data_IF_015345835190
#
_entry.id   IF_015345835190
#
_cell.length_a   1.000
_cell.length_b   1.000
_cell.length_c   1.000
_cell.angle_alpha   90.00
_cell.angle_beta   90.00
_cell.angle_gamma   90.00
#
_symmetry.space_group_name_H-M   'P 1'
#
loop_
_entity.id
_entity.type
_entity.pdbx_description
1 polymer ?
#
# COMPACT_ATOMS: atom_id res chain seq x y z
N UNK A 1 23.44 -18.99 -78.34
CA UNK A 1 23.37 -19.96 -77.91
C UNK A 1 22.41 -19.68 -76.68
N UNK A 2 21.50 -20.67 -76.60
CA UNK A 2 21.46 -21.13 -75.44
C UNK A 2 21.22 -20.95 -74.42
N UNK A 3 20.17 -20.30 -73.02
CA UNK A 3 19.54 -21.29 -72.41
C UNK A 3 19.57 -21.10 -71.03
N UNK A 4 18.84 -20.07 -70.14
CA UNK A 4 17.95 -20.55 -69.20
C UNK A 4 16.86 -20.26 -68.06
N UNK A 5 16.04 -19.73 -68.28
CA UNK A 5 15.23 -19.24 -67.13
C UNK A 5 15.09 -20.30 -65.80
N UNK A 6 14.67 -20.11 -64.86
CA UNK A 6 14.52 -20.82 -63.56
C UNK A 6 13.39 -19.98 -62.88
N UNK A 7 12.20 -20.21 -62.79
CA UNK A 7 11.21 -19.70 -61.50
C UNK A 7 11.88 -20.65 -60.35
N UNK A 8 10.98 -19.96 -59.36
CA UNK A 8 10.31 -20.41 -58.07
C UNK A 8 11.24 -19.73 -56.50
N UNK A 9 10.62 -19.33 -55.96
CA UNK A 9 9.29 -19.53 -55.04
C UNK A 9 9.01 -18.31 -54.20
N UNK A 10 7.64 -17.77 -54.31
CA UNK A 10 7.27 -17.04 -53.16
C UNK A 10 7.55 -18.02 -51.69
N UNK A 11 8.06 -17.51 -50.97
CA UNK A 11 8.14 -17.83 -49.10
C UNK A 11 7.65 -16.65 -48.30
N UNK A 12 5.98 -16.76 -48.52
CA UNK A 12 5.39 -16.02 -47.27
C UNK A 12 6.16 -16.30 -46.05
N UNK A 13 6.93 -15.92 -45.72
CA UNK A 13 7.50 -16.20 -43.83
C UNK A 13 6.17 -15.40 -43.07
N UNK A 14 5.62 -16.21 -42.40
CA UNK A 14 4.94 -15.74 -41.73
C UNK A 14 5.06 -14.73 -40.16
N UNK A 15 4.11 -13.95 -39.86
CA UNK A 15 4.04 -13.23 -38.95
C UNK A 15 4.15 -13.91 -38.06
N UNK A 16 4.89 -14.23 -37.17
CA UNK A 16 5.37 -14.84 -35.75
C UNK A 16 6.37 -13.73 -34.83
N UNK A 17 6.06 -12.84 -34.89
CA UNK A 17 6.48 -11.77 -33.35
C UNK A 17 6.00 -12.51 -32.18
N UNK A 18 7.08 -13.29 -31.85
CA UNK A 18 7.27 -14.76 -30.40
C UNK A 18 6.96 -13.25 -29.29
N UNK A 19 5.86 -13.26 -28.74
CA UNK A 19 5.44 -12.61 -27.63
C UNK A 19 6.28 -13.83 -26.85
N UNK A 20 7.44 -12.91 -26.16
CA UNK A 20 8.72 -13.22 -25.02
C UNK A 20 7.74 -13.14 -23.83
N UNK A 21 7.08 -14.69 -23.60
CA UNK A 21 6.38 -14.94 -22.21
C UNK A 21 6.95 -14.10 -21.12
N UNK A 22 6.56 -12.80 -20.60
CA UNK A 22 6.65 -12.67 -19.34
C UNK A 22 6.57 -13.86 -18.49
N UNK A 23 6.70 -14.63 -17.69
CA UNK A 23 7.09 -15.71 -16.75
C UNK A 23 6.79 -14.62 -15.97
N UNK A 24 5.18 -14.80 -15.17
CA UNK A 24 4.97 -13.58 -14.03
C UNK A 24 6.17 -14.16 -13.24
N UNK A 25 6.49 -12.83 -12.66
CA UNK A 25 7.60 -12.95 -11.61
C UNK A 25 6.66 -12.56 -10.43
N UNK A 26 6.63 -13.37 -9.47
CA UNK A 26 5.87 -13.52 -8.13
C UNK A 26 6.51 -11.78 -7.62
N UNK A 27 5.18 -11.13 -7.66
CA UNK A 27 5.83 -9.85 -7.12
C UNK A 27 6.83 -9.47 -5.51
N UNK A 28 7.91 -9.29 -5.69
CA UNK A 28 8.47 -9.14 -4.44
C UNK A 28 7.97 -8.32 -3.22
N UNK A 29 8.18 -9.23 -1.94
CA UNK A 29 7.65 -8.42 -0.90
C UNK A 29 8.24 -6.84 -0.79
N UNK A 30 7.41 -6.53 -0.47
CA UNK A 30 8.21 -5.29 0.60
C UNK A 30 8.96 -5.52 1.58
N UNK A 31 10.13 -4.82 1.69
CA UNK A 31 10.74 -4.93 3.19
C UNK A 31 10.82 -3.89 4.10
N UNK A 32 10.12 -4.05 4.85
CA UNK A 32 9.36 -2.68 5.90
C UNK A 32 9.84 -3.48 7.06
N UNK A 33 9.97 -1.70 7.71
CA UNK A 33 10.44 -1.51 9.65
C UNK A 33 9.19 -0.56 9.65
N UNK A 34 8.78 -0.94 10.95
CA UNK A 34 7.74 -0.10 11.58
C UNK A 34 8.55 0.66 12.90
N UNK A 35 8.06 1.81 12.70
CA UNK A 35 8.85 2.58 13.83
C UNK A 35 7.48 3.40 15.03
N UNK A 36 6.69 2.86 15.97
CA UNK A 36 5.62 2.63 16.65
C UNK A 36 5.67 3.19 17.77
N UNK A 37 4.89 4.29 18.66
CA UNK A 37 4.93 4.64 19.68
C UNK A 37 3.95 3.99 20.57
N UNK A 38 3.42 2.75 19.91
CA UNK A 38 2.56 1.49 20.73
C UNK A 38 2.73 2.06 22.46
N UNK A 39 1.11 1.71 22.87
CA UNK A 39 1.27 2.23 24.30
C UNK A 39 0.85 4.14 24.73
N UNK A 40 0.64 4.47 23.53
CA UNK A 40 0.72 6.00 23.77
C UNK A 40 -1.18 5.84 23.60
N UNK A 41 -1.73 5.52 22.46
CA UNK A 41 -3.28 5.22 22.28
C UNK A 41 -3.66 3.57 21.59
N UNK A 42 -4.71 3.49 21.59
CA UNK A 42 -4.87 2.12 21.16
C UNK A 42 -4.83 1.72 19.85
N UNK A 43 -4.53 2.43 18.83
CA UNK A 43 -4.63 2.30 17.31
C UNK A 43 -3.62 1.82 16.98
N UNK A 44 -1.77 2.16 17.52
CA UNK A 44 -1.05 1.19 17.28
C UNK A 44 -1.25 0.35 17.02
N UNK A 45 -1.93 -0.52 18.29
CA UNK A 45 -2.27 -1.50 18.87
C UNK A 45 -3.04 -2.24 18.14
N UNK A 46 -4.32 -1.81 17.84
CA UNK A 46 -5.08 -2.31 16.40
C UNK A 46 -4.29 -2.61 15.38
N UNK A 47 -3.43 -1.58 14.79
CA UNK A 47 -2.92 -1.79 13.74
C UNK A 47 -1.63 -2.41 13.59
N UNK A 48 -0.99 -2.65 14.39
CA UNK A 48 -0.07 -4.29 14.49
C UNK A 48 -0.82 -5.37 14.17
N UNK A 49 -2.09 -5.67 15.36
CA UNK A 49 -3.02 -6.46 14.89
C UNK A 49 -3.57 -6.77 13.35
N UNK A 50 -3.44 -6.06 12.85
CA UNK A 50 -4.11 -5.89 11.49
C UNK A 50 -2.53 -6.15 10.80
N UNK A 51 -1.06 -5.60 10.83
CA UNK A 51 -0.12 -5.68 10.01
C UNK A 51 0.44 -7.21 9.96
N UNK A 52 0.41 -7.96 11.33
CA UNK A 52 0.90 -9.55 11.60
C UNK A 52 -0.25 -10.14 10.54
N UNK A 53 -1.19 -9.95 10.45
CA UNK A 53 -2.48 -10.99 9.38
C UNK A 53 -1.92 -10.79 7.96
N UNK A 54 -1.16 -9.50 7.71
CA UNK A 54 -0.29 -9.30 6.26
C UNK A 54 1.04 -9.48 6.34
N UNK A 55 1.63 -10.27 7.59
CA UNK A 55 3.15 -10.65 7.63
C UNK A 55 3.39 -11.46 6.36
N UNK A 56 2.64 -12.18 5.48
CA UNK A 56 2.37 -12.92 4.52
C UNK A 56 2.61 -12.32 3.31
N UNK A 57 2.55 -10.96 3.24
CA UNK A 57 2.66 -10.44 1.86
C UNK A 57 3.78 -9.57 2.30
N UNK A 58 4.63 -9.06 3.09
CA UNK A 58 5.56 -8.50 3.91
C UNK A 58 6.52 -9.28 4.58
N UNK A 59 7.44 -8.61 3.66
CA UNK A 59 9.07 -9.23 4.62
C UNK A 59 9.41 -7.75 5.97
N UNK A 60 8.50 -8.14 7.08
CA UNK A 60 9.14 -7.48 7.83
C UNK A 60 10.77 -7.48 8.36
N UNK A 61 11.41 -6.41 8.53
CA UNK A 61 12.68 -6.47 9.48
C UNK A 61 13.03 -5.81 10.23
N UNK A 62 12.28 -4.85 10.81
CA UNK A 62 12.29 -4.23 12.10
C UNK A 62 10.71 -3.59 12.87
N UNK A 63 10.26 -4.14 13.94
CA UNK A 63 9.02 -3.18 14.78
C UNK A 63 9.93 -2.47 16.07
N UNK A 64 10.21 -1.13 15.91
CA UNK A 64 11.14 -0.43 16.63
C UNK A 64 9.71 -0.04 17.43
N UNK A 65 9.93 0.48 18.78
CA UNK A 65 8.99 1.01 19.74
C UNK A 65 9.89 2.56 20.16
N UNK A 66 9.49 3.68 19.66
CA UNK A 66 9.98 4.66 19.57
C UNK A 66 9.26 5.51 20.44
N UNK A 67 9.43 6.61 20.65
CA UNK A 67 8.57 8.27 21.37
C UNK A 67 7.67 9.08 20.07
N UNK A 68 6.55 9.74 20.36
CA UNK A 68 6.07 10.77 19.95
C UNK A 68 6.26 12.41 20.56
N UNK A 69 5.15 12.80 19.93
CA UNK A 69 4.72 14.11 20.69
C UNK A 69 3.15 13.67 22.04
N UNK A 70 2.62 12.80 21.59
CA UNK A 70 1.92 11.40 22.23
C UNK A 70 2.06 10.86 23.85
N UNK A 71 3.09 9.96 23.33
CA UNK A 71 4.30 9.25 24.37
C UNK A 71 5.69 10.24 23.88
N UNK A 72 6.03 11.00 24.64
CA UNK A 72 7.50 11.83 24.96
C UNK A 72 8.78 10.69 25.55
N UNK A 73 8.26 9.95 26.49
CA UNK A 73 9.35 9.80 27.46
C UNK A 73 9.65 8.21 27.73
N UNK A 74 9.13 7.34 26.74
CA UNK A 74 8.55 6.50 27.49
C UNK A 74 8.39 5.52 25.92
N UNK A 75 9.02 4.02 25.84
CA UNK A 75 8.77 2.99 24.82
C UNK A 75 8.10 1.78 25.46
N UNK A 76 7.44 1.40 24.54
CA UNK A 76 6.62 0.05 25.37
C UNK A 76 6.60 -1.30 24.29
N UNK A 77 7.79 -1.67 24.05
CA UNK A 77 8.47 -3.06 23.01
C UNK A 77 7.15 -3.93 23.55
N UNK A 78 7.13 -4.32 24.82
CA UNK A 78 6.64 -5.80 25.54
C UNK A 78 5.43 -5.70 24.98
N UNK A 79 4.49 -4.52 24.41
CA UNK A 79 2.94 -4.31 23.96
C UNK A 79 3.20 -4.98 22.13
N UNK A 80 4.49 -5.23 21.81
CA UNK A 80 4.64 -5.56 20.20
C UNK A 80 4.95 -7.48 20.65
N UNK A 81 5.51 -7.85 21.54
CA UNK A 81 5.72 -9.32 21.57
C UNK A 81 4.80 -9.77 22.17
N UNK A 82 3.86 -9.19 23.20
CA UNK A 82 2.26 -9.70 22.99
C UNK A 82 1.74 -10.36 22.13
N UNK A 83 1.59 -9.10 21.32
CA UNK A 83 0.75 -9.15 20.22
C UNK A 83 1.46 -10.27 18.96
N UNK A 84 2.51 -10.84 18.79
CA UNK A 84 3.71 -11.82 18.19
C UNK A 84 3.38 -12.68 18.87
N UNK A 85 3.28 -12.95 20.27
CA UNK A 85 3.12 -14.10 20.61
C UNK A 85 1.72 -14.58 20.43
N UNK A 86 0.33 -13.73 20.33
CA UNK A 86 -0.75 -14.42 20.10
C UNK A 86 -0.92 -14.68 18.72
N UNK A 87 -0.02 -13.88 17.81
CA UNK A 87 -0.04 -14.01 16.27
C UNK A 87 0.85 -15.63 16.42
N UNK A 88 1.79 -16.07 16.98
CA UNK A 88 2.10 -17.29 17.44
C UNK A 88 1.34 -18.74 17.29
N UNK A 89 0.30 -18.22 18.11
CA UNK A 89 -1.40 -19.35 18.45
C UNK A 89 -1.76 -19.34 17.19
N UNK A 90 -2.11 -18.61 16.32
CA UNK A 90 -2.92 -18.55 15.45
C UNK A 90 -2.20 -18.28 14.23
N UNK A 91 -0.91 -19.06 14.10
CA UNK A 91 -0.22 -19.06 12.90
C UNK A 91 -0.33 -20.57 12.27
N UNK A 92 -0.32 -21.55 12.93
CA UNK A 92 -0.73 -23.19 12.04
C UNK A 92 -2.24 -23.02 11.70
N UNK A 93 -3.48 -22.52 12.15
CA UNK A 93 -4.19 -21.80 11.11
C UNK A 93 -4.16 -20.80 9.71
N UNK A 94 -3.64 -19.42 9.89
CA UNK A 94 -2.90 -18.99 9.55
C UNK A 94 -2.41 -19.25 7.46
N UNK A 95 -1.42 -20.71 8.00
CA UNK A 95 -0.41 -21.06 7.25
C UNK A 95 -1.40 -22.45 6.00
N UNK A 96 -2.53 -22.40 7.00
CA UNK A 96 -3.55 -23.45 5.71
C UNK A 96 -3.76 -22.46 4.93
N UNK A 97 -4.51 -21.04 4.86
CA UNK A 97 -5.13 -19.73 4.34
C UNK A 97 -3.92 -19.35 3.30
N UNK A 98 -2.56 -19.36 3.90
CA UNK A 98 -1.90 -18.14 2.82
C UNK A 98 -0.49 -19.31 3.19
N UNK A 99 0.61 -19.09 1.74
CA UNK A 99 1.85 -19.39 2.14
C UNK A 99 2.34 -17.80 2.35
N UNK A 100 3.69 -18.33 3.20
CA UNK A 100 4.46 -16.85 3.33
C UNK A 100 4.13 -16.21 5.07
N UNK A 101 3.38 -16.84 5.37
CA UNK A 101 3.54 -16.07 7.06
C UNK A 101 5.15 -16.65 7.66
N UNK A 102 5.39 -15.49 8.30
CA UNK A 102 6.86 -15.79 9.30
C UNK A 102 6.82 -16.20 10.21
N UNK A 103 7.86 -17.11 11.14
CA UNK A 103 7.65 -18.01 12.42
C UNK A 103 7.03 -16.61 13.20
N UNK A 104 6.56 -16.50 14.67
CA UNK A 104 6.06 -15.85 15.66
C UNK A 104 7.61 -15.27 15.90
N UNK A 105 9.27 -16.53 16.34
CA UNK A 105 9.87 -16.12 17.29
C UNK A 105 10.92 -15.63 15.86
N UNK A 106 11.08 -15.49 14.34
CA UNK A 106 11.25 -14.45 13.93
C UNK A 106 11.03 -13.34 13.84
N UNK A 107 9.78 -12.81 13.90
CA UNK A 107 9.35 -11.86 13.97
C UNK A 107 9.21 -11.05 16.08
N UNK A 108 9.15 -12.01 16.43
CA UNK A 108 10.39 -11.40 17.46
C UNK A 108 11.08 -10.79 18.30
N UNK A 109 12.13 -11.93 17.26
CA UNK A 109 13.80 -11.35 17.18
C UNK A 109 13.95 -9.87 16.53
N UNK A 110 12.77 -9.59 15.50
CA UNK A 110 12.75 -8.00 15.56
C UNK A 110 12.37 -6.75 15.93
N UNK A 111 11.95 -7.36 16.67
CA UNK A 111 11.12 -5.93 17.89
C UNK A 111 12.59 -5.36 18.67
N UNK A 112 13.22 -3.87 18.64
CA UNK A 112 13.35 -3.49 19.45
C UNK A 112 13.15 -1.79 19.74
N UNK A 113 13.66 -1.68 21.35
CA UNK A 113 13.41 -0.55 21.65
C UNK A 113 14.21 0.78 21.18
N UNK A 114 13.32 1.76 20.44
CA UNK A 114 14.39 2.77 19.98
C UNK A 114 14.57 3.72 21.56
N UNK A 115 14.73 5.02 21.37
CA UNK A 115 15.25 6.12 22.37
C UNK A 115 13.79 6.43 22.74
N UNK A 116 14.38 6.58 24.28
CA UNK A 116 12.70 6.95 25.31
C UNK A 116 12.64 8.86 25.21
N UNK A 117 13.67 9.45 24.36
CA UNK A 117 14.03 10.90 24.05
C UNK A 117 13.02 11.37 23.49
N UNK A 118 12.28 12.61 23.46
CA UNK A 118 11.47 13.11 22.24
C UNK A 118 12.45 13.42 21.13
N UNK A 119 11.77 13.50 19.89
CA UNK A 119 12.36 13.95 18.84
C UNK A 119 13.85 13.61 18.61
N UNK A 120 14.32 15.19 18.02
CA UNK A 120 16.06 15.73 17.77
C UNK A 120 16.82 15.70 19.07
N UNK A 121 16.45 15.30 20.19
CA UNK A 121 16.76 15.84 21.64
C UNK A 121 17.74 14.14 21.93
N UNK A 122 16.59 13.21 21.10
CA UNK A 122 17.42 11.90 20.89
C UNK A 122 18.50 11.56 20.22
N UNK A 123 18.57 12.51 19.28
CA UNK A 123 19.50 12.29 18.03
C UNK A 123 21.08 12.95 18.06
N UNK A 124 22.38 12.24 17.94
CA UNK A 124 23.11 12.61 18.39
C UNK A 124 24.49 11.93 18.59
N UNK A 125 25.70 12.12 19.15
CA UNK A 125 26.85 11.33 18.97
C UNK A 125 26.86 10.28 20.15
N UNK A 126 26.78 9.15 20.21
CA UNK A 126 26.77 8.30 21.50
C UNK A 126 25.07 8.19 21.77
N UNK A 127 24.29 8.33 20.89
CA UNK A 127 22.97 7.91 20.97
C UNK A 127 22.27 6.98 20.26
N UNK A 128 23.49 6.08 19.63
CA UNK A 128 22.30 5.15 19.05
C UNK A 128 21.61 4.20 19.81
N UNK A 129 20.81 3.49 19.37
CA UNK A 129 19.50 3.10 19.88
C UNK A 129 19.61 1.68 19.28
N UNK A 130 19.08 0.53 20.00
CA UNK A 130 19.04 -0.58 18.86
C UNK A 130 17.89 -0.56 17.91
N UNK A 131 17.37 0.29 17.76
CA UNK A 131 16.26 1.15 16.62
C UNK A 131 17.08 1.31 16.10
N UNK A 132 17.80 1.91 15.85
CA UNK A 132 19.22 2.57 14.89
C UNK A 132 19.95 1.98 14.54
N UNK A 133 20.39 1.00 14.83
CA UNK A 133 21.23 -0.06 14.63
C UNK A 133 20.38 -0.73 13.62
N UNK A 134 19.06 -1.49 13.62
CA UNK A 134 18.22 -2.32 12.94
C UNK A 134 17.70 -1.62 11.79
N UNK A 135 17.80 -0.65 11.83
CA UNK A 135 17.46 0.16 10.54
C UNK A 135 18.68 0.45 9.41
N UNK A 136 19.77 0.79 9.86
CA UNK A 136 21.57 0.63 9.25
C UNK A 136 21.65 -0.61 8.90
N UNK A 137 21.56 -1.76 9.94
CA UNK A 137 22.15 -2.89 9.24
C UNK A 137 20.97 -3.74 8.25
N UNK A 138 19.42 -3.37 8.20
CA UNK A 138 18.63 -4.23 7.34
C UNK A 138 18.84 -2.84 6.03
N UNK A 139 19.05 -1.76 5.69
CA UNK A 139 19.53 -0.79 4.59
C UNK A 139 20.75 -1.40 3.91
N UNK A 140 21.57 -2.14 4.87
CA UNK A 140 23.03 -1.85 4.18
C UNK A 140 23.23 -3.71 4.13
N UNK A 141 21.92 -4.59 4.13
CA UNK A 141 21.68 -5.88 3.78
C UNK A 141 22.15 -5.40 2.03
N UNK A 142 22.64 -6.64 1.26
CA UNK A 142 22.97 -7.04 -0.04
C UNK A 142 21.44 -7.08 -0.89
N UNK A 143 20.58 -6.84 -0.60
CA UNK A 143 19.21 -6.38 -1.27
C UNK A 143 18.81 -5.70 -2.03
N UNK A 144 18.47 -5.59 -3.25
CA UNK A 144 18.33 -4.56 -3.89
C UNK A 144 17.22 -3.49 -4.15
N UNK A 145 16.17 -4.92 -3.38
CA UNK A 145 14.61 -4.25 -2.94
C UNK A 145 14.81 -3.08 -1.48
N UNK A 146 14.24 -1.91 -2.29
CA UNK A 146 14.35 -1.00 -1.31
C UNK A 146 14.07 -1.20 0.35
N UNK A 147 13.86 -0.28 1.35
CA UNK A 147 13.64 -0.74 2.38
C UNK A 147 12.38 0.41 3.01
N UNK A 148 11.40 0.09 3.30
CA UNK A 148 10.19 1.08 3.59
C UNK A 148 9.74 0.87 4.69
N UNK A 149 9.98 2.24 5.08
CA UNK A 149 10.32 3.07 6.48
C UNK A 149 8.50 3.27 7.02
N UNK A 150 7.63 2.34 8.14
CA UNK A 150 6.45 3.14 8.19
C UNK A 150 6.66 3.69 9.66
N UNK A 151 6.59 5.21 9.61
CA UNK A 151 6.54 5.64 11.18
C UNK A 151 5.06 6.22 11.54
N UNK A 152 4.68 5.18 12.40
CA UNK A 152 3.20 6.12 13.20
C UNK A 152 3.27 6.42 14.33
N UNK A 153 4.52 6.54 15.00
CA UNK A 153 5.18 7.90 16.04
C UNK A 153 5.69 8.89 14.98
N UNK A 154 7.05 9.19 16.00
CA UNK A 154 8.18 9.84 15.85
C UNK A 154 8.77 9.24 14.91
N UNK A 155 10.12 9.94 14.32
CA UNK A 155 11.09 9.64 13.00
C UNK A 155 12.48 9.38 14.08
N UNK A 156 12.29 10.01 15.60
CA UNK A 156 14.07 9.75 15.68
C UNK A 156 14.85 8.71 15.48
N UNK A 157 14.21 7.71 15.95
CA UNK A 157 15.44 6.32 16.14
C UNK A 157 15.73 6.32 13.89
N UNK A 158 14.95 6.61 13.20
CA UNK A 158 15.49 6.80 11.90
C UNK A 158 16.19 8.40 11.51
N UNK A 159 16.55 8.99 12.55
CA UNK A 159 16.70 10.18 12.46
C UNK A 159 18.25 10.45 12.61
N UNK A 160 18.74 9.27 14.47
CA UNK A 160 19.41 8.56 14.38
C UNK A 160 20.48 7.79 13.94
N UNK A 161 19.43 7.00 13.10
CA UNK A 161 20.32 5.85 12.17
C UNK A 161 20.64 7.11 11.01
N UNK A 162 20.28 8.07 10.57
CA UNK A 162 20.97 8.58 9.20
C UNK A 162 21.84 9.84 9.54
N UNK A 163 22.08 9.98 11.00
CA UNK A 163 22.74 10.91 11.60
C UNK A 163 24.21 10.15 11.89
N UNK A 164 24.10 8.74 12.45
CA UNK A 164 25.26 8.27 12.29
C UNK A 164 26.04 7.86 10.80
N UNK A 165 24.91 7.04 10.22
CA UNK A 165 25.46 7.22 8.64
C UNK A 165 26.48 8.59 8.00
N UNK A 166 25.76 9.59 8.05
CA UNK A 166 26.45 11.11 7.37
C UNK A 166 27.59 10.95 8.40
N UNK A 167 27.45 10.77 9.96
CA UNK A 167 29.16 11.37 10.46
C UNK A 167 30.38 10.36 10.59
N UNK A 168 30.18 8.57 9.48
CA UNK A 168 30.53 7.49 10.04
C UNK A 168 31.37 7.33 8.15
N UNK A 169 30.28 8.05 7.41
CA UNK A 169 30.31 6.87 6.12
C UNK A 169 30.95 8.64 5.15
N UNK A 170 31.68 8.07 3.84
CA UNK A 170 31.62 9.38 2.62
C UNK A 170 30.06 9.53 2.46
N UNK A 171 30.17 10.84 1.89
CA UNK A 171 29.25 11.40 1.57
C UNK A 171 28.20 10.84 0.43
N UNK A 172 28.87 9.59 -0.89
CA UNK A 172 28.66 8.82 -1.73
C UNK A 172 27.51 7.92 -0.71
N UNK A 173 28.28 7.50 -0.10
CA UNK A 173 28.07 6.44 0.45
C UNK A 173 26.93 6.29 1.37
N UNK A 174 26.34 7.69 1.85
CA UNK A 174 25.08 8.22 2.60
C UNK A 174 24.31 8.48 1.70
N UNK A 175 24.83 8.81 0.38
CA UNK A 175 23.82 8.98 -0.74
C UNK A 175 23.30 8.13 -1.29
N UNK A 176 23.97 6.69 -1.28
CA UNK A 176 23.91 5.27 -1.95
C UNK A 176 22.76 4.90 -0.49
N UNK A 177 22.87 4.71 0.57
CA UNK A 177 22.42 4.87 1.96
C UNK A 177 20.47 5.47 2.07
N UNK A 178 20.40 6.54 1.60
CA UNK A 178 19.60 7.30 1.36
C UNK A 178 18.16 6.85 0.28
N UNK A 179 19.23 6.85 -0.84
CA UNK A 179 18.56 6.25 -1.99
C UNK A 179 18.34 4.69 -1.72
N UNK A 180 18.46 3.91 -0.94
CA UNK A 180 17.45 2.53 -0.36
C UNK A 180 15.97 2.29 0.71
N UNK A 181 15.87 4.04 1.10
CA UNK A 181 14.91 4.03 1.52
C UNK A 181 13.86 4.73 1.21
N UNK A 182 12.59 4.22 1.33
CA UNK A 182 11.07 5.21 1.31
C UNK A 182 10.58 5.20 2.70
N UNK A 183 9.93 6.12 2.62
CA UNK A 183 9.51 6.68 4.05
C UNK A 183 8.00 7.02 3.98
N UNK A 184 7.34 6.63 4.62
CA UNK A 184 5.79 6.97 5.08
C UNK A 184 5.47 7.44 6.84
N UNK A 185 5.36 8.80 6.47
CA UNK A 185 5.19 9.07 7.99
C UNK A 185 3.48 9.18 8.30
N UNK A 186 2.54 9.01 9.10
CA UNK A 186 1.66 9.46 9.53
C UNK A 186 1.55 10.71 9.88
N UNK A 187 1.79 12.12 9.13
CA UNK A 187 1.91 13.24 9.74
C UNK A 187 3.16 13.05 10.03
N UNK A 188 4.11 14.32 10.59
CA UNK A 188 4.97 14.54 11.55
C UNK A 188 4.65 14.48 13.18
N UNK A 189 4.82 13.89 13.74
CA UNK A 189 4.81 13.21 15.17
C UNK A 189 6.34 13.61 16.17
N UNK A 190 7.06 14.09 15.46
CA UNK A 190 8.09 14.78 16.55
C UNK A 190 8.83 15.57 15.38
N UNK A 191 9.72 15.94 16.21
CA UNK A 191 10.62 17.24 14.94
C UNK A 191 12.22 16.21 14.28
N UNK A 192 12.00 15.26 14.31
CA UNK A 192 13.15 14.42 13.43
C UNK A 192 12.62 14.06 12.22
N UNK A 193 11.08 14.42 12.13
CA UNK A 193 10.44 13.83 10.25
C UNK A 193 10.83 14.85 9.85
N UNK A 194 10.34 16.44 10.07
CA UNK A 194 10.47 17.51 9.10
C UNK A 194 11.88 17.65 9.22
N UNK A 195 12.61 17.11 10.41
CA UNK A 195 14.60 17.45 10.09
C UNK A 195 15.21 16.87 9.10
N UNK A 196 15.08 15.46 9.24
CA UNK A 196 14.86 14.57 7.76
C UNK A 196 14.63 14.48 6.62
N UNK A 197 13.60 15.38 5.79
CA UNK A 197 13.35 16.01 4.86
C UNK A 197 13.82 17.08 4.67
N UNK A 198 14.04 17.94 5.62
CA UNK A 198 15.00 19.30 5.05
C UNK A 198 16.47 18.65 5.11
N UNK A 199 17.19 18.32 5.74
CA UNK A 199 18.43 17.26 5.57
C UNK A 199 18.85 16.53 4.92
N UNK A 200 17.72 15.86 4.22
CA UNK A 200 18.06 14.57 3.77
C UNK A 200 16.70 14.77 2.16
N UNK A 201 16.65 15.72 1.20
CA UNK A 201 16.02 16.28 0.16
C UNK A 201 15.59 15.26 -1.18
N UNK A 202 16.60 14.31 -0.72
CA UNK A 202 16.51 13.15 -2.07
C UNK A 202 15.54 11.69 -1.42
N UNK A 203 15.47 11.73 0.11
CA UNK A 203 14.92 10.91 0.89
C UNK A 203 13.47 10.67 0.30
N UNK A 204 13.27 9.88 -0.20
CA UNK A 204 11.80 9.83 -0.62
C UNK A 204 10.86 9.26 0.90
N UNK A 205 10.24 10.42 0.41
CA UNK A 205 8.92 10.42 1.90
C UNK A 205 7.69 10.97 1.80
N UNK A 206 6.60 10.07 2.04
CA UNK A 206 5.43 10.11 1.96
C UNK A 206 4.74 10.99 3.20
N UNK A 207 3.59 12.01 3.23
CA UNK A 207 3.82 12.38 4.72
C UNK A 207 2.60 13.38 4.49
N UNK A 208 1.49 13.32 5.32
CA UNK A 208 0.25 14.57 5.49
C UNK A 208 0.90 15.72 6.52
N UNK A 209 1.27 16.82 5.19
CA UNK A 209 1.91 17.65 5.91
C UNK A 209 1.03 19.11 5.80
N UNK A 210 0.59 19.24 7.03
CA UNK A 210 -0.56 20.54 7.65
C UNK A 210 -0.14 21.14 8.65
N UNK A 211 -0.64 21.87 9.03
CA UNK A 211 -0.53 22.79 10.49
C UNK A 211 -0.44 21.97 11.85
N UNK A 212 0.61 21.99 12.78
CA UNK A 212 0.88 21.21 13.68
C UNK A 212 -0.59 21.17 14.35
N UNK A 213 -0.93 19.57 14.79
CA UNK A 213 -1.69 18.85 15.36
C UNK A 213 -2.65 18.77 14.74
N UNK A 214 -3.05 19.74 13.57
CA UNK A 214 -4.18 20.16 12.42
C UNK A 214 -4.35 18.54 12.17
N UNK A 215 -5.05 17.32 12.32
CA UNK A 215 -4.68 16.23 11.71
C UNK A 215 -6.07 15.64 11.28
N UNK A 216 -6.96 16.50 11.63
CA UNK A 216 -8.48 16.76 10.57
C UNK A 216 -7.91 17.17 9.32
N UNK A 217 -6.88 17.67 8.71
CA UNK A 217 -6.61 17.78 7.54
C UNK A 217 -5.80 16.92 6.97
N UNK A 218 -5.53 15.89 8.01
CA UNK A 218 -4.43 14.59 6.96
C UNK A 218 -5.39 13.88 6.44
N UNK A 219 -4.56 13.09 5.46
CA UNK A 219 -4.98 12.14 4.39
C UNK A 219 -5.37 10.55 5.37
N UNK A 220 -4.14 10.52 6.25
CA UNK A 220 -4.57 9.13 7.02
C UNK A 220 -6.02 9.02 7.91
N UNK A 221 -6.65 10.02 8.16
CA UNK A 221 -7.84 9.71 9.01
C UNK A 221 -8.76 9.79 8.21
N UNK A 222 -8.99 9.41 6.98
CA UNK A 222 -9.50 8.51 6.23
C UNK A 222 -9.95 7.38 6.49
N UNK A 223 -8.97 6.65 7.24
CA UNK A 223 -9.49 5.38 7.69
C UNK A 223 -10.70 5.57 8.31
N UNK A 224 -10.86 6.54 9.02
CA UNK A 224 -12.00 6.31 10.12
C UNK A 224 -11.93 7.50 10.43
N UNK A 225 -11.96 8.98 10.25
CA UNK A 225 -12.15 10.13 11.47
C UNK A 225 -13.52 10.23 10.76
N UNK A 226 -14.13 9.87 10.17
CA UNK A 226 -15.65 10.21 10.07
C UNK A 226 -16.41 9.86 11.30
N UNK A 227 -15.57 8.81 12.06
CA UNK A 227 -16.52 8.24 13.40
C UNK A 227 -16.63 9.60 14.17
N UNK A 228 -15.58 10.40 14.54
CA UNK A 228 -15.69 12.03 15.07
C UNK A 228 -16.55 12.93 14.38
N UNK A 229 -17.02 12.67 13.37
CA UNK A 229 -17.74 14.21 12.22
C UNK A 229 -18.87 13.49 11.77
N UNK A 230 -20.15 14.88 11.96
CA UNK A 230 -21.53 14.46 12.03
C UNK A 230 -21.54 13.78 10.03
N UNK A 231 -20.97 14.48 8.93
CA UNK A 231 -20.95 13.69 7.52
C UNK A 231 -19.91 12.27 7.99
N UNK A 232 -20.77 11.06 7.75
CA UNK A 232 -20.39 9.75 7.49
C UNK A 232 -19.47 9.94 6.51
N UNK A 233 -18.65 9.07 5.84
CA UNK A 233 -18.10 8.63 4.42
C UNK A 233 -19.00 6.90 4.67
N UNK A 234 -18.72 6.59 2.56
CA UNK A 234 -19.21 5.45 2.81
C UNK A 234 -18.74 4.51 3.16
N UNK A 235 -19.53 3.10 3.77
CA UNK A 235 -18.74 2.12 5.07
C UNK A 235 -18.18 2.71 6.30
N UNK A 236 -19.22 3.24 6.78
CA UNK A 236 -18.65 4.08 8.23
C UNK A 236 -19.11 3.34 9.41
N UNK A 237 -19.93 2.40 9.06
CA UNK A 237 -20.61 1.37 10.09
C UNK A 237 -19.19 0.13 10.00
N UNK A 238 -18.34 0.01 9.44
CA UNK A 238 -17.24 -0.89 9.26
C UNK A 238 -15.96 -0.65 9.79
N UNK A 239 -16.16 0.70 10.85
CA UNK A 239 -14.83 1.12 11.30
C UNK A 239 -15.61 1.83 12.46
N UNK A 240 -16.37 1.26 13.34
CA UNK A 240 -17.51 1.09 14.67
C UNK A 240 -16.66 0.09 15.64
N UNK A 241 -16.56 0.49 16.69
CA UNK A 241 -16.41 -0.43 18.32
C UNK A 241 -17.32 -1.85 17.78
N UNK A 242 -18.87 -1.41 17.57
CA UNK A 242 -19.56 -2.64 17.05
C UNK A 242 -19.11 -3.24 16.03
N UNK A 243 -18.79 -3.15 14.94
CA UNK A 243 -18.45 -4.17 13.51
C UNK A 243 -17.54 -4.49 14.10
N UNK A 244 -16.18 -3.82 14.31
CA UNK A 244 -14.86 -4.50 15.04
C UNK A 244 -15.11 -5.43 16.11
N UNK A 245 -15.76 -5.37 17.01
CA UNK A 245 -16.18 -6.40 18.21
C UNK A 245 -16.75 -7.71 17.17
N UNK A 246 -17.58 -7.47 16.06
CA UNK A 246 -18.17 -8.77 15.42
C UNK A 246 -16.81 -9.11 14.29
N UNK A 247 -16.20 -8.40 14.32
CA UNK A 247 -15.55 -8.99 12.81
C UNK A 247 -14.02 -8.93 13.09
N UNK A 248 -13.63 -8.53 13.93
CA UNK A 248 -12.20 -8.31 14.53
C UNK A 248 -11.41 -8.97 15.70
N UNK A 249 -12.35 -8.71 16.60
CA UNK A 249 -12.02 -8.67 17.93
C UNK A 249 -12.38 -10.19 18.60
N UNK A 250 -11.57 -11.23 17.76
CA UNK A 250 -11.82 -12.75 17.79
C UNK A 250 -11.00 -13.24 17.55
N UNK A 251 -10.56 -14.57 18.60
CA UNK A 251 -9.61 -15.47 18.84
C UNK A 251 -8.51 -14.94 19.17
N UNK A 252 -7.45 -15.81 19.83
CA UNK A 252 -6.21 -15.32 20.60
C UNK A 252 -5.34 -13.81 20.14
N UNK A 253 -5.32 -13.65 19.00
CA UNK A 253 -4.72 -12.13 18.10
C UNK A 253 -5.73 -11.21 17.83
N UNK A 254 -6.95 -11.75 17.30
CA UNK A 254 -8.00 -10.30 17.69
C UNK A 254 -8.88 -9.68 18.79
N UNK A 255 -8.32 -10.68 20.20
CA UNK A 255 -9.00 -9.94 21.84
C UNK A 255 -7.65 -9.17 22.00
N UNK A 256 -6.20 -9.01 21.38
CA UNK A 256 -5.60 -8.14 21.73
C UNK A 256 -5.62 -6.69 20.93
N UNK A 257 -6.63 -6.88 19.88
CA UNK A 257 -7.26 -5.43 19.67
C UNK A 257 -7.93 -5.00 19.70
N UNK A 258 -8.01 -3.21 20.75
CA UNK A 258 -8.48 -3.16 21.89
C UNK A 258 -9.48 -2.16 21.11
N UNK A 259 -10.62 -1.58 21.67
CA UNK A 259 -11.69 -0.62 21.39
C UNK A 259 -10.56 0.91 21.04
N UNK A 260 -10.91 1.28 20.17
CA UNK A 260 -10.82 2.78 19.86
C UNK A 260 -11.09 3.77 20.63
N UNK A 261 -10.39 4.40 20.73
CA UNK A 261 -10.54 5.99 21.74
C UNK A 261 -10.66 7.41 20.87
N UNK A 262 -10.01 7.38 20.03
CA UNK A 262 -10.71 8.63 18.78
C UNK A 262 -10.87 7.94 17.78
N UNK A 263 -9.95 7.39 16.52
CA UNK A 263 -10.35 6.93 15.39
C UNK A 263 -10.05 5.37 15.68
N UNK A 264 -10.56 4.85 14.79
CA UNK A 264 -9.59 3.21 14.45
C UNK A 264 -8.46 3.04 13.81
N UNK A 265 -7.34 2.96 14.10
CA UNK A 265 -5.80 2.15 13.38
C UNK A 265 -5.52 3.67 12.53
N UNK A 266 -5.54 4.52 12.85
CA UNK A 266 -4.66 5.61 12.10
C UNK A 266 -3.52 5.82 11.74
N UNK A 267 -3.15 4.71 11.98
CA UNK A 267 -1.68 4.21 11.21
C UNK A 267 -1.47 3.80 10.14
N UNK A 268 -2.66 2.22 10.22
CA UNK A 268 -2.68 1.50 9.22
C UNK A 268 -2.24 1.94 7.76
N UNK A 269 -3.05 2.88 7.26
CA UNK A 269 -2.37 3.40 5.94
C UNK A 269 -0.97 3.19 5.38
N UNK A 270 0.23 3.55 6.52
CA UNK A 270 1.47 3.59 6.57
C UNK A 270 1.96 2.72 6.03
N UNK A 271 1.31 1.08 6.19
CA UNK A 271 1.60 0.19 5.33
C UNK A 271 0.52 -0.66 4.18
N UNK A 272 -0.66 0.08 4.52
CA UNK A 272 -1.71 -0.52 3.51
C UNK A 272 -1.29 -0.79 1.54
N UNK A 273 -0.47 0.99 1.85
CA UNK A 273 -0.10 1.13 0.40
C UNK A 273 0.82 0.18 0.13
N UNK A 274 1.49 -0.85 0.62
CA UNK A 274 2.31 -1.83 0.57
C UNK A 274 1.58 -3.37 -0.19
N UNK A 275 0.11 -3.31 0.00
CA UNK A 275 -0.29 -4.66 0.18
C UNK A 275 -0.55 -4.78 -1.27
N UNK A 276 0.04 -6.18 -2.03
CA UNK A 276 -0.71 -6.19 -3.41
C UNK A 276 -1.30 -6.75 -3.59
N UNK A 277 -2.47 -5.85 -3.70
CA UNK A 277 -3.74 -6.19 -3.89
C UNK A 277 -4.14 -5.59 -5.30
N UNK A 278 -2.56 -5.45 -5.86
CA UNK A 278 -2.79 -5.13 -8.24
C UNK A 278 -3.71 -3.40 -7.94
N UNK A 279 -3.98 -2.53 -6.95
CA UNK A 279 -4.07 -1.44 -7.15
C UNK A 279 -2.91 -0.71 -6.48
N UNK A 280 -2.46 -0.83 -5.34
CA UNK A 280 -1.11 -0.61 -4.78
C UNK A 280 0.18 -0.68 -5.91
N UNK A 281 1.05 0.53 -6.08
CA UNK A 281 2.34 0.81 -6.68
C UNK A 281 3.10 1.66 -5.46
N UNK A 282 3.99 0.61 -4.58
CA UNK A 282 4.72 1.82 -4.05
C UNK A 282 6.00 2.86 -4.22
N UNK A 283 6.33 2.87 -5.47
CA UNK A 283 6.97 3.17 -6.30
C UNK A 283 6.40 4.68 -6.91
N UNK A 284 5.07 4.76 -6.91
CA UNK A 284 4.33 5.82 -7.16
C UNK A 284 2.73 6.27 -6.20
N UNK A 285 3.56 6.53 -5.39
CA UNK A 285 1.97 7.36 -4.48
C UNK A 285 0.91 8.54 -5.35
N UNK A 286 1.62 8.60 -5.89
CA UNK A 286 0.70 9.95 -6.77
C UNK A 286 -0.30 8.90 -7.61
N UNK A 287 -0.22 7.31 -7.56
CA UNK A 287 -1.41 6.32 -8.54
C UNK A 287 -2.69 6.29 -7.18
N UNK A 288 -2.43 6.21 -6.32
CA UNK A 288 -3.51 5.82 -5.40
C UNK A 288 -3.49 4.84 -4.80
N UNK A 289 -4.03 4.51 -3.62
CA UNK A 289 -4.18 3.23 -3.29
C UNK A 289 -4.70 2.73 -1.74
N UNK A 290 -4.61 1.68 -1.21
CA UNK A 290 -5.79 1.73 0.32
C UNK A 290 -4.80 2.15 1.51
N UNK A 291 -3.06 2.71 0.89
CA UNK A 291 -2.89 4.12 2.34
C UNK A 291 -2.94 5.13 1.63
N UNK A 292 -3.84 5.31 0.56
CA UNK A 292 -4.08 7.11 -0.12
C UNK A 292 -3.24 7.41 -1.16
N UNK A 293 -3.49 8.37 -1.23
CA UNK A 293 -2.78 9.33 -2.75
C UNK A 293 -2.30 10.25 -1.92
N UNK A 294 -0.67 10.53 -2.87
CA UNK A 294 -0.10 11.97 -2.31
C UNK A 294 0.94 12.66 -3.84
N UNK A 295 1.04 13.73 -3.78
CA UNK A 295 1.72 14.12 -5.10
C UNK A 295 3.13 14.60 -4.35
N UNK A 296 4.07 15.01 -5.63
CA UNK A 296 5.29 15.69 -5.45
C UNK A 296 5.00 17.13 -4.92
N UNK A 297 5.66 17.40 -3.63
CA UNK A 297 5.44 18.86 -3.22
C UNK A 297 5.79 20.30 -3.79
N UNK A 298 6.63 19.72 -4.38
CA UNK A 298 7.04 20.59 -5.80
C UNK A 298 7.26 19.62 -7.19
N UNK A 299 7.76 20.34 -8.38
CA UNK A 299 7.82 19.61 -9.50
C UNK A 299 9.25 18.67 -9.30
N UNK A 300 9.35 17.22 -9.93
CA UNK A 300 10.27 16.91 -9.64
C UNK A 300 10.74 16.52 -8.31
N UNK A 301 10.03 16.73 -7.23
CA UNK A 301 10.36 16.05 -6.27
C UNK A 301 9.93 15.00 -5.93
N UNK A 302 11.09 14.33 -4.86
CA UNK A 302 10.57 13.25 -4.02
C UNK A 302 10.05 12.77 -2.76
N UNK A 303 9.82 14.18 -2.62
CA UNK A 303 8.68 14.26 -1.08
C UNK A 303 7.30 14.49 -1.76
N UNK A 304 6.22 13.48 -0.99
CA UNK A 304 4.85 13.84 -1.58
C UNK A 304 3.88 13.98 -0.64
N UNK A 305 3.02 14.97 -0.64
CA UNK A 305 2.10 16.02 0.30
C UNK A 305 0.53 15.56 0.00
N UNK A 306 -0.42 15.76 0.82
CA UNK A 306 -1.48 15.51 0.43
C UNK A 306 -1.98 16.04 -0.84
N UNK A 307 -2.94 15.38 -1.48
CA UNK A 307 -3.98 15.86 -2.91
C UNK A 307 -5.37 14.90 -2.38
N UNK A 308 -6.41 15.43 -3.66
CA UNK A 308 -7.79 15.16 -2.75
C UNK A 308 -8.39 14.08 -4.08
N UNK A 309 -9.22 13.71 -4.00
CA UNK A 309 -9.97 12.74 -4.67
C UNK A 309 -11.56 12.96 -4.28
N UNK A 310 -11.84 12.92 -5.94
CA UNK A 310 -13.37 12.93 -5.53
C UNK A 310 -14.46 11.69 -5.31
N UNK A 311 -15.05 10.97 -4.20
CA UNK A 311 -16.14 10.10 -4.08
C UNK A 311 -17.23 10.53 -4.56
N UNK A 312 -18.17 10.02 -5.02
CA UNK A 312 -19.92 10.05 -5.10
C UNK A 312 -20.49 8.56 -5.07
N UNK A 313 -20.64 8.84 -3.91
CA UNK A 313 -21.49 7.60 -3.18
C UNK A 313 -23.01 6.90 -3.85
N UNK A 314 -23.76 6.46 -3.58
CA UNK A 314 -24.67 5.50 -3.67
C UNK A 314 -25.57 7.13 -3.09
N UNK A 315 -26.84 7.60 -4.16
CA UNK A 315 -27.84 8.25 -4.03
C UNK A 315 -26.81 9.79 -4.14
N UNK A 316 -26.14 9.94 -4.75
CA UNK A 316 -25.13 11.05 -5.81
C UNK A 316 -24.47 11.79 -4.67
N UNK A 317 -24.34 11.73 -3.60
CA UNK A 317 -23.45 12.45 -2.12
C UNK A 317 -22.20 12.36 -2.60
N UNK A 318 -21.30 13.72 -2.84
CA UNK A 318 -20.09 13.67 -3.23
C UNK A 318 -19.16 14.09 -2.40
N UNK A 319 -18.23 13.23 -2.16
CA UNK A 319 -17.00 13.94 -0.98
C UNK A 319 -15.68 14.67 -1.71
N UNK A 320 -14.93 15.69 -1.83
CA UNK A 320 -13.89 15.96 -2.45
C UNK A 320 -12.96 16.25 -1.34
N UNK A 321 -12.00 15.72 -0.88
CA UNK A 321 -11.10 15.70 0.35
C UNK A 321 -9.57 14.57 0.30
N UNK A 322 -8.80 14.97 0.76
CA UNK A 322 -7.66 14.40 0.80
C UNK A 322 -8.30 12.80 1.64
N UNK A 323 -8.79 12.98 1.98
CA UNK A 323 -9.27 11.21 3.25
C UNK A 323 -10.17 11.04 2.51
N UNK A 324 -10.55 11.02 0.82
CA UNK A 324 -11.44 10.15 0.30
C UNK A 324 -10.27 9.32 -0.90
N UNK A 325 -8.86 9.57 -0.55
CA UNK A 325 -8.17 8.84 -1.68
C UNK A 325 -7.79 7.54 -0.47
N UNK A 326 -8.65 7.65 0.80
CA UNK A 326 -8.27 6.37 1.82
C UNK A 326 -9.65 5.98 2.06
N UNK A 327 -10.56 6.94 2.30
CA UNK A 327 -11.93 5.72 2.83
C UNK A 327 -12.81 5.41 1.26
N UNK A 328 -12.17 6.13 0.12
CA UNK A 328 -12.51 4.87 -1.40
C UNK A 328 -12.46 3.47 -1.04
N UNK A 329 -11.50 3.45 -0.09
CA UNK A 329 -11.21 1.58 -0.76
C UNK A 329 -11.60 0.95 0.72
N UNK A 330 -12.44 1.56 1.95
CA UNK A 330 -13.17 1.29 3.29
C UNK A 330 -13.06 -0.37 3.08
N UNK A 331 -14.59 -0.14 2.50
CA UNK A 331 -15.55 -1.71 2.26
C UNK A 331 -14.17 -2.89 2.07
N UNK A 332 -13.46 -2.40 0.81
CA UNK A 332 -12.46 -3.95 0.09
C UNK A 332 -10.76 -4.24 1.59
N UNK A 333 -10.66 -3.15 2.03
CA UNK A 333 -9.63 -3.27 3.09
C UNK A 333 -10.10 -4.24 4.46
N UNK A 334 -11.44 -3.33 5.08
CA UNK A 334 -12.22 -3.98 5.96
C UNK A 334 -12.61 -5.56 5.58
N UNK A 335 -13.32 -5.89 5.06
CA UNK A 335 -13.67 -7.24 4.41
C UNK A 335 -12.17 -7.94 4.20
N UNK A 336 -11.52 -7.69 3.73
CA UNK A 336 -9.92 -8.23 3.55
C UNK A 336 -9.19 -8.55 5.46
N UNK A 337 -9.69 -7.59 5.93
CA UNK A 337 -9.22 -7.78 7.67
C UNK A 337 -9.97 -8.78 8.14
N UNK A 338 -11.63 -8.91 7.88
CA UNK A 338 -12.64 -9.69 8.10
C UNK A 338 -12.54 -10.83 7.98
N UNK A 339 -11.90 -11.36 6.75
CA UNK A 339 -11.67 -12.63 6.05
C UNK A 339 -10.27 -13.34 7.00
N UNK A 340 -9.32 -12.09 6.71
CA UNK A 340 -7.67 -12.62 7.85
C UNK A 340 -7.99 -13.02 9.05
N UNK A 341 -9.03 -12.40 9.81
CA UNK A 341 -9.05 -12.32 11.23
C UNK A 341 -9.80 -13.86 11.30
N UNK A 342 -11.04 -14.53 10.19
CA UNK A 342 -11.52 -15.74 9.83
C UNK A 342 -10.45 -16.50 9.41
N UNK A 343 -9.35 -16.59 9.10
CA UNK A 343 -8.62 -17.20 9.01
C UNK A 343 -7.82 -18.01 10.52
N UNK A 344 -7.78 -16.63 11.05
CA UNK A 344 -6.85 -17.20 12.30
C UNK A 344 -8.03 -18.14 13.26
N UNK A 345 -9.18 -18.24 13.19
CA UNK A 345 -10.35 -19.38 13.61
C UNK A 345 -10.15 -20.38 13.44
N UNK A 346 -9.86 -20.43 11.94
CA UNK A 346 -9.54 -22.08 11.50
C UNK A 346 -8.74 -22.36 10.90
N UNK A 347 -8.03 -23.87 10.74
CA UNK A 347 -7.45 -24.34 9.82
C UNK A 347 -7.95 -25.19 8.41
N UNK A 348 -9.55 -25.00 8.60
CA UNK A 348 -9.99 -25.36 7.51
C UNK A 348 -10.35 -24.39 6.71
N UNK A 349 -9.55 -24.49 5.54
CA UNK A 349 -9.15 -23.81 4.28
C UNK A 349 -11.06 -23.34 3.63
N UNK A 350 -11.91 -24.25 3.64
CA UNK A 350 -13.00 -24.23 3.39
C UNK A 350 -14.04 -23.71 3.98
N UNK A 351 -13.56 -23.21 4.83
CA UNK A 351 -14.91 -22.27 5.88
C UNK A 351 -14.32 -21.03 6.45
N UNK A 352 -13.45 -20.58 5.12
CA UNK A 352 -12.80 -19.07 5.15
C UNK A 352 -12.68 -18.46 3.42
N UNK A 353 -12.92 -17.25 3.25
CA UNK A 353 -12.85 -16.73 2.11
C UNK A 353 -11.48 -16.42 1.52
N UNK A 354 -11.08 -16.16 0.13
CA UNK A 354 -10.23 -16.14 0.12
C UNK A 354 -10.32 -14.89 -1.60
N UNK A 355 -8.70 -14.29 -1.45
CA UNK A 355 -8.75 -13.34 -2.63
C UNK A 355 -9.27 -13.79 -3.99
N UNK A 356 -9.59 -13.02 -5.18
CA UNK A 356 -9.52 -14.19 -6.38
C UNK A 356 -8.35 -13.39 -7.09
N UNK A 357 -7.87 -14.55 -7.74
CA UNK A 357 -6.83 -14.34 -8.51
C UNK A 357 -7.21 -13.25 -10.02
N UNK A 358 -6.78 -12.45 -10.08
CA UNK A 358 -6.82 -12.00 -11.33
C UNK A 358 -5.81 -11.90 -12.40
N UNK A 359 -6.87 -11.89 -13.79
CA UNK A 359 -5.72 -11.95 -15.33
C UNK A 359 -5.91 -10.93 -15.66
N UNK A 360 -5.21 -10.43 -16.49
CA UNK A 360 -5.23 -8.89 -17.70
C UNK A 360 -4.73 -8.92 -18.53
N UNK A 361 -5.74 -9.04 -19.77
CA UNK A 361 -5.12 -9.24 -21.26
C UNK A 361 -3.89 -10.62 -21.35
N UNK A 362 -4.58 -11.85 -20.41
CA UNK A 362 -3.83 -13.15 -20.46
C UNK A 362 -2.62 -13.15 -19.71
N UNK A 363 -2.52 -11.44 -18.63
CA UNK A 363 -1.37 -11.89 -17.79
C UNK A 363 -1.73 -11.64 -16.49
N UNK A 364 -1.56 -13.07 -15.62
CA UNK A 364 -1.57 -12.97 -14.25
C UNK A 364 -0.84 -12.17 -13.77
N UNK A 365 -1.35 -11.85 -12.16
CA UNK A 365 -0.81 -11.25 -11.05
C UNK A 365 -1.21 -9.90 -10.81
N UNK A 366 -0.78 -8.77 -10.40
CA UNK A 366 -1.19 -7.71 -10.06
C UNK A 366 -0.06 -6.51 -10.45
N UNK A 367 0.93 -6.87 -11.29
CA UNK A 367 1.53 -5.73 -11.88
C UNK A 367 0.92 -4.55 -12.34
N UNK A 368 1.41 -3.07 -12.76
CA UNK A 368 0.22 -2.46 -13.94
C UNK A 368 0.37 -2.74 -15.31
N UNK A 369 -0.76 -3.28 -15.86
CA UNK A 369 -0.23 -2.82 -17.54
C UNK A 369 0.08 -1.77 -18.26
N UNK A 370 0.59 -1.53 -18.82
CA UNK A 370 1.10 -0.54 -20.14
C UNK A 370 1.02 -0.32 -21.33
N UNK A 371 0.34 0.22 -22.03
CA UNK A 371 -0.50 0.10 -23.32
C UNK A 371 -0.14 1.60 -23.81
N UNK A 372 0.11 1.12 -25.58
CA UNK A 372 0.21 2.63 -25.79
C UNK A 372 -0.79 2.51 -26.60
N UNK A 373 -1.73 4.04 -27.01
CA UNK A 373 -2.42 3.94 -28.15
C UNK A 373 -2.33 5.45 -28.71
N UNK A 374 -3.00 5.64 -29.81
CA UNK A 374 -3.59 6.82 -30.82
C UNK A 374 -5.24 7.31 -30.73
N UNK A 375 -5.20 8.58 -30.76
CA UNK A 375 -6.34 8.77 -30.67
C UNK A 375 -7.48 8.29 -31.54
N UNK A 376 -8.51 7.71 -31.64
CA UNK A 376 -10.09 7.03 -32.41
C UNK A 376 -9.25 5.59 -32.16
N UNK A 377 -8.16 4.65 -31.79
CA UNK A 377 -7.92 3.63 -31.63
C UNK A 377 -8.74 2.97 -30.65
N UNK A 378 -9.81 1.94 -30.47
CA UNK A 378 -10.52 0.92 -29.89
C UNK A 378 -9.47 0.24 -29.04
N UNK A 379 -9.17 0.57 -27.52
CA UNK A 379 -8.22 -0.48 -26.39
C UNK A 379 -9.11 -1.66 -26.16
N UNK A 380 -9.56 -2.57 -26.22
CA UNK A 380 -9.88 -4.06 -25.25
C UNK A 380 -9.19 -4.41 -24.18
N UNK A 381 -10.31 -4.61 -22.89
CA UNK A 381 -9.62 -5.00 -21.95
C UNK A 381 -9.90 -6.15 -21.66
N UNK A 382 -9.57 -7.27 -20.97
CA UNK A 382 -10.13 -8.60 -20.50
C UNK A 382 -9.37 -9.35 -19.74
N UNK A 383 -10.32 -9.05 -18.39
CA UNK A 383 -10.29 -10.44 -17.25
C UNK A 383 -10.73 -11.31 -17.67
N UNK A 384 -10.92 -11.91 -18.86
CA UNK A 384 -10.76 -13.50 -18.91
C UNK A 384 -9.64 -14.14 -18.16
N UNK A 385 -10.15 -15.63 -18.15
CA UNK A 385 -9.19 -16.22 -16.95
C UNK A 385 -8.77 -15.67 -15.18
N UNK A 386 -9.18 -14.68 -14.98
CA UNK A 386 -9.57 -14.75 -13.43
C UNK A 386 -10.29 -15.51 -12.81
N UNK A 387 -10.11 -16.22 -11.78
CA UNK A 387 -10.91 -17.18 -11.10
C UNK A 387 -10.80 -16.55 -9.66
N UNK A 388 -12.01 -17.30 -8.48
CA UNK A 388 -11.91 -17.32 -7.28
C UNK A 388 -11.19 -18.70 -6.76
N UNK A 389 -10.49 -18.91 -5.74
CA UNK A 389 -10.13 -19.92 -5.70
C UNK A 389 -11.03 -20.76 -4.84
N UNK A 390 -12.36 -20.57 -3.82
CA UNK A 390 -13.17 -21.04 -3.41
C UNK A 390 -14.37 -21.10 -4.55
N UNK A 391 -14.47 -21.16 -5.31
CA UNK A 391 -15.71 -21.44 -6.44
C UNK A 391 -16.60 -20.07 -6.56
N UNK A 392 -16.46 -19.04 -6.10
CA UNK A 392 -17.40 -18.29 -5.63
C UNK A 392 -17.71 -16.52 -6.72
N UNK A 393 -18.31 -16.45 -7.44
CA UNK A 393 -18.56 -15.82 -8.17
C UNK A 393 -18.57 -14.26 -8.11
N UNK A 394 -17.61 -14.17 -9.40
CA UNK A 394 -17.21 -12.76 -9.83
C UNK A 394 -18.09 -11.45 -10.23
N UNK A 395 -17.55 -11.06 -9.64
CA UNK A 395 -18.55 -9.31 -10.20
C UNK A 395 -17.04 -8.19 -10.55
N UNK A 396 -16.86 -7.51 -11.82
CA UNK A 396 -16.33 -6.92 -12.43
C UNK A 396 -17.12 -5.17 -12.34
N UNK A 397 -15.81 -4.32 -12.61
CA UNK A 397 -16.09 -3.35 -12.69
C UNK A 397 -14.56 -2.28 -13.55
N UNK A 398 -14.87 -1.86 -14.53
CA UNK A 398 -13.95 -1.12 -15.82
C UNK A 398 -14.59 0.21 -14.90
N UNK A 399 -13.15 0.95 -15.01
CA UNK A 399 -12.85 2.49 -14.91
C UNK A 399 -12.03 3.28 -14.89
N UNK A 400 -12.10 4.32 -14.73
CA UNK A 400 -11.21 5.41 -15.04
C UNK A 400 -10.90 6.24 -13.88
N UNK A 401 -9.86 5.95 -13.29
CA UNK A 401 -9.00 6.89 -12.26
C UNK A 401 -9.05 8.18 -12.51
N UNK A 402 -9.97 8.86 -12.70
CA UNK A 402 -9.84 10.16 -13.38
C UNK A 402 -8.77 11.14 -12.79
N UNK A 403 -8.49 11.02 -11.12
CA UNK A 403 -8.02 12.00 -10.45
C UNK A 403 -6.41 11.58 -10.52
N UNK A 404 -6.08 10.48 -11.29
CA UNK A 404 -4.81 10.16 -11.57
C UNK A 404 -4.28 10.05 -13.03
N UNK A 405 -5.10 10.22 -13.68
CA UNK A 405 -5.28 10.51 -15.17
C UNK A 405 -4.71 11.72 -15.51
N UNK A 406 -3.82 11.69 -16.81
CA UNK A 406 -3.02 13.22 -17.50
C UNK A 406 -2.19 13.24 -16.75
N UNK A 407 -2.07 14.81 -16.01
CA UNK A 407 -1.31 15.78 -15.62
C UNK A 407 -2.29 16.19 -14.27
N UNK A 408 -1.04 16.25 -13.07
CA UNK A 408 -1.70 17.13 -11.84
C UNK A 408 -2.56 18.31 -12.23
N UNK A 409 -3.71 18.57 -11.60
CA UNK A 409 -4.61 19.82 -11.80
C UNK A 409 -5.66 19.36 -12.82
N UNK A 410 -5.10 18.66 -14.25
CA UNK A 410 -5.96 18.45 -14.99
C UNK A 410 -6.16 17.62 -15.30
N UNK A 411 -7.74 16.99 -15.39
CA UNK A 411 -8.02 15.61 -15.64
C UNK A 411 -8.29 15.52 -17.33
N UNK A 412 -8.15 14.83 -17.66
CA UNK A 412 -8.30 14.39 -19.26
C UNK A 412 -10.04 14.21 -19.84
N UNK A 413 -9.98 14.00 -20.71
CA UNK A 413 -11.70 13.93 -21.08
C UNK A 413 -11.51 12.38 -20.72
N UNK A 414 -13.23 12.55 -20.20
CA UNK A 414 -13.66 11.19 -19.46
C UNK A 414 -13.99 10.06 -20.63
N UNK A 415 -12.99 8.77 -20.32
CA UNK A 415 -13.46 7.58 -21.07
C UNK A 415 -14.75 6.63 -20.98
N UNK A 416 -15.33 6.67 -21.89
CA UNK A 416 -16.69 5.90 -22.32
C UNK A 416 -16.47 4.36 -22.06
N UNK A 417 -16.37 3.89 -21.20
CA UNK A 417 -16.05 2.35 -21.36
C UNK A 417 -17.22 1.55 -21.38
N UNK A 418 -17.08 1.36 -22.34
CA UNK A 418 -18.34 -0.06 -22.85
C UNK A 418 -18.35 -1.16 -22.41
N UNK A 419 -19.19 -1.96 -21.66
CA UNK A 419 -19.17 -3.30 -21.02
C UNK A 419 -18.13 -3.02 -19.85
N UNK A 420 -18.44 -1.58 -18.93
CA UNK A 420 -17.50 -1.72 -18.15
C UNK A 420 -17.52 -2.63 -16.36
N UNK A 421 -18.79 -3.54 -16.77
CA UNK A 421 -19.10 -4.04 -15.48
C UNK A 421 -19.33 -5.83 -16.34
N UNK A 422 -18.51 -5.83 -17.41
CA UNK A 422 -18.46 -7.42 -17.88
C UNK A 422 -16.73 -7.72 -17.56
N UNK A 423 -16.54 -9.32 -17.82
CA UNK A 423 -14.81 -9.73 -17.89
C UNK A 423 -14.41 -8.69 -19.00
N UNK A 424 -14.84 -8.50 -20.14
CA UNK A 424 -14.42 -7.32 -21.01
C UNK A 424 -14.97 -6.52 -21.38
N UNK A 425 -14.27 -5.52 -21.55
CA UNK A 425 -14.78 -4.38 -21.86
C UNK A 425 -13.38 -3.44 -22.58
N UNK A 426 -13.94 -2.38 -22.93
CA UNK A 426 -13.26 -1.20 -25.01
C UNK A 426 -13.76 0.03 -24.26
N UNK A 427 -12.84 0.79 -25.14
CA UNK A 427 -13.06 2.21 -25.21
C UNK A 427 -11.97 2.51 -26.31
N UNK A 428 -13.08 3.84 -26.59
CA UNK A 428 -11.94 4.52 -27.68
C UNK A 428 -11.14 5.81 -27.27
N UNK A 429 -10.14 5.70 -27.54
CA UNK A 429 -9.17 7.05 -27.17
C UNK A 429 -9.68 7.95 -27.36
N UNK A 430 -9.43 8.86 -26.84
CA UNK A 430 -10.25 10.32 -26.86
C UNK A 430 -9.27 11.01 -27.67
N UNK A 431 -9.44 11.94 -28.56
CA UNK A 431 -8.11 13.46 -28.83
C UNK A 431 -7.65 13.60 -27.77
N UNK A 432 -6.13 13.84 -27.78
CA UNK A 432 -5.60 14.80 -26.97
C UNK A 432 -4.62 15.62 -27.70
N UNK A 433 -4.35 16.32 -26.72
CA UNK A 433 -3.58 17.78 -27.11
C UNK A 433 -2.09 17.50 -27.05
N UNK A 434 -1.86 16.79 -26.03
CA UNK A 434 -0.62 16.35 -25.55
C UNK A 434 -0.47 15.28 -25.08
N UNK A 435 0.99 14.43 -24.90
CA UNK A 435 0.65 13.12 -24.38
C UNK A 435 0.24 13.08 -22.93
N UNK A 436 -0.60 12.08 -22.89
CA UNK A 436 -1.48 11.98 -21.95
C UNK A 436 -1.79 10.59 -21.56
N UNK A 437 -1.45 10.37 -19.95
CA UNK A 437 -1.67 8.77 -19.83
C UNK A 437 -2.67 8.50 -18.99
N UNK A 438 -3.86 8.00 -19.32
CA UNK A 438 -4.91 7.18 -18.59
C UNK A 438 -4.34 6.10 -17.71
N UNK A 439 -5.30 5.85 -16.30
CA UNK A 439 -5.36 4.80 -15.75
C UNK A 439 -6.37 4.23 -15.44
N UNK A 440 -7.01 3.05 -16.67
CA UNK A 440 -8.11 2.54 -16.12
C UNK A 440 -7.81 1.37 -14.92
N UNK A 441 -8.87 1.11 -13.96
CA UNK A 441 -8.54 0.04 -12.66
C UNK A 441 -9.87 -0.81 -13.42
N UNK A 442 -9.44 -2.01 -13.30
CA UNK A 442 -9.96 -3.30 -13.13
C UNK A 442 -10.28 -3.32 -11.35
N UNK A 443 -11.79 -3.72 -11.17
CA UNK A 443 -12.20 -4.19 -9.83
C UNK A 443 -12.22 -5.20 -9.89
N UNK A 444 -12.00 -6.37 -9.23
CA UNK A 444 -12.99 -7.89 -9.32
C UNK A 444 -13.20 -8.01 -7.89
N UNK A 445 -14.50 -8.08 -7.23
CA UNK A 445 -15.10 -8.48 -5.85
C UNK A 445 -15.56 -10.07 -6.54
N UNK A 446 -15.43 -10.78 -5.29
CA UNK A 446 -16.08 -12.25 -5.14
C UNK A 446 -17.54 -12.36 -4.64
N UNK A 447 -18.42 -13.51 -4.38
CA UNK A 447 -19.34 -13.42 -3.41
C UNK A 447 -19.39 -13.66 -2.19
N UNK A 448 -18.12 -14.22 -1.50
CA UNK A 448 -17.45 -14.96 -0.40
C UNK A 448 -18.15 -14.04 0.56
N UNK A 449 -17.84 -14.76 1.88
CA UNK A 449 -18.22 -13.69 3.19
C UNK A 449 -17.30 -13.75 4.11
N UNK A 450 -16.53 -12.29 4.65
CA UNK A 450 -16.63 -11.48 3.43
C UNK A 450 -16.08 -11.07 2.24
N UNK A 451 -16.87 -10.11 1.32
CA UNK A 451 -16.46 -10.18 -0.01
C UNK A 451 -15.59 -9.48 0.10
N UNK A 452 -14.08 -10.62 -0.69
CA UNK A 452 -13.06 -9.65 -1.13
C UNK A 452 -13.15 -9.34 -2.35
N UNK A 453 -11.80 -7.99 -2.39
CA UNK A 453 -11.84 -7.47 -3.63
C UNK A 453 -10.16 -7.24 -4.07
N UNK A 454 -9.81 -7.46 -5.31
CA UNK A 454 -8.64 -7.27 -6.06
C UNK A 454 -8.72 -6.47 -7.21
N UNK A 455 -7.85 -5.75 -7.43
CA UNK A 455 -7.57 -4.73 -8.76
C UNK A 455 -6.63 -4.98 -9.62
N UNK A 456 -6.60 -5.00 -10.83
CA UNK A 456 -5.69 -4.35 -12.10
C UNK A 456 -5.60 -3.37 -12.59
N UNK A 457 -3.94 -2.37 -12.81
CA UNK A 457 -3.76 -1.30 -13.31
C UNK A 457 -3.41 -1.28 -14.43
N UNK A 458 -4.63 -0.96 -15.44
CA UNK A 458 -3.74 -0.16 -16.93
C UNK A 458 -3.69 1.04 -16.96
N UNK A 459 -2.07 1.42 -17.58
CA UNK A 459 -1.42 2.91 -17.83
C UNK A 459 -1.57 2.68 -19.21
N UNK A 460 -2.85 3.63 -19.88
CA UNK A 460 -2.85 3.83 -21.41
C UNK A 460 -2.10 4.91 -21.85
N UNK A 461 -1.03 4.76 -22.77
CA UNK A 461 -0.31 6.03 -22.78
C UNK A 461 -0.94 6.55 -24.32
N UNK A 462 -1.25 7.75 -24.73
CA UNK A 462 -1.98 8.62 -25.43
C UNK A 462 -1.34 9.12 -26.10
N UNK A 463 -1.27 9.31 -27.27
CA UNK A 463 -0.16 10.25 -28.15
C UNK A 463 -1.33 11.14 -28.93
N UNK A 464 -0.99 12.35 -28.87
CA UNK A 464 -1.88 13.26 -29.77
C UNK A 464 -1.80 12.47 -31.31
#
# INVERSE_FOLDING_TARGET
>A
MKRQARLWLVAIAGLGALAAGATGQAAEKPRVIVLSDIGNEPDDSESLVRLLLYANDLDLEGLIATTSTWQRDKVQPQMMHARIAAYGQVLPNLRQHAEGYPDAAKLDALVRSGSSAYGMRGVGKGLDTDGSRLIIEAVDRPDPRPVYVSVWGGALDLAQALSTVRATRTPEQLKAFVAKLRVYSISDQDDAGAWLRQQFPDLFWVASVHGWSQYGMATWTGISGDVRRPVKWPAAEMVTNAWLETNVRRGPLGALYPPHLFIMEGDTPAFLWLIPNGLNVPAHPEYGGWGGRYVPTYEGGVQYGDTQDTVTGEGGASWTSNQATVFRWRAAFQNDFAARIGWTLTSDRTKANHAPALVLNGIPGDAPAVLGAKAGETIKLSALGSKDPDGDALTYRWWQYAEVSGRPGLSPPKLDVVDADQPQARFVVPTVVEPTTYQVILEVRDSGAPAITRYRRVLVNVRP
#
